data_IF_853820431628
#
_entry.id   IF_853820431628
#
_cell.length_a   1.000
_cell.length_b   1.000
_cell.length_c   1.000
_cell.angle_alpha   90.00
_cell.angle_beta   90.00
_cell.angle_gamma   90.00
#
_symmetry.space_group_name_H-M   'P 1'
#
loop_
_entity.id
_entity.type
_entity.pdbx_description
1 polymer ?
#
# COMPACT_ATOMS: atom_id res chain seq x y z
N UNK A 1 4.47 20.28 -21.89
CA UNK A 1 4.89 19.42 -21.60
C UNK A 1 4.78 18.16 -21.10
N UNK A 2 5.53 18.49 -19.56
CA UNK A 2 5.71 17.61 -18.74
C UNK A 2 4.38 17.63 -17.92
N UNK A 3 3.04 18.06 -17.86
CA UNK A 3 2.07 18.09 -17.72
C UNK A 3 0.64 17.25 -18.20
N UNK A 4 1.23 17.26 -19.77
CA UNK A 4 0.52 16.26 -20.30
C UNK A 4 1.01 14.94 -20.43
N UNK A 5 2.20 14.76 -20.16
CA UNK A 5 2.78 13.61 -19.35
C UNK A 5 2.55 12.81 -18.26
N UNK A 6 2.08 13.66 -16.99
CA UNK A 6 2.01 13.11 -15.86
C UNK A 6 -0.56 12.98 -16.08
N UNK A 7 -0.83 13.58 -17.36
CA UNK A 7 -2.35 13.54 -17.50
C UNK A 7 -2.59 12.09 -18.18
N UNK A 8 -1.37 11.92 -18.69
CA UNK A 8 -1.75 10.68 -20.04
C UNK A 8 -0.98 9.56 -18.93
N UNK A 9 -0.41 9.58 -17.72
CA UNK A 9 -0.11 7.84 -17.22
C UNK A 9 -0.61 8.11 -15.67
N UNK A 10 -0.61 9.35 -15.23
CA UNK A 10 -1.49 9.51 -13.72
C UNK A 10 -2.89 10.25 -14.05
N UNK A 11 -3.50 9.78 -15.25
CA UNK A 11 -4.76 10.84 -15.30
C UNK A 11 -6.06 9.91 -15.14
N UNK A 12 -7.08 10.48 -14.99
CA UNK A 12 -8.25 9.77 -14.30
C UNK A 12 -8.81 8.76 -15.36
N UNK A 13 -8.43 8.87 -16.98
CA UNK A 13 -8.90 8.08 -17.66
C UNK A 13 -8.22 6.79 -17.81
N UNK A 14 -6.75 6.70 -17.33
CA UNK A 14 -5.49 6.06 -17.83
C UNK A 14 -6.30 5.06 -16.15
N UNK A 15 -6.49 5.89 -15.34
CA UNK A 15 -6.63 5.13 -13.64
C UNK A 15 -8.16 3.90 -13.91
N UNK A 16 -8.98 4.91 -14.72
CA UNK A 16 -10.02 4.07 -14.67
C UNK A 16 -10.31 2.57 -15.96
N UNK A 17 -9.24 2.32 -16.81
CA UNK A 17 -9.07 1.70 -17.77
C UNK A 17 -8.21 0.72 -16.61
N UNK A 18 -6.84 1.49 -16.10
CA UNK A 18 -6.12 0.13 -15.78
C UNK A 18 -6.85 -0.62 -14.10
N UNK A 19 -7.99 0.24 -13.97
CA UNK A 19 -8.68 -0.50 -12.29
C UNK A 19 -9.20 -1.14 -13.02
N UNK A 20 -10.31 -1.07 -14.52
CA UNK A 20 -10.98 -2.51 -15.10
C UNK A 20 -10.09 -3.18 -15.16
N UNK A 21 -9.25 -3.22 -16.17
CA UNK A 21 -8.08 -4.02 -16.64
C UNK A 21 -8.14 -5.19 -15.26
N UNK A 22 -7.25 -4.23 -14.25
CA UNK A 22 -6.74 -5.40 -12.97
C UNK A 22 -7.74 -5.69 -12.27
N UNK A 23 -9.36 -5.43 -12.16
CA UNK A 23 -10.30 -6.19 -11.48
C UNK A 23 -10.37 -7.15 -12.07
N UNK A 24 -10.98 -7.45 -13.34
CA UNK A 24 -11.55 -8.13 -14.53
C UNK A 24 -10.02 -9.52 -15.10
N UNK A 25 -8.76 -9.34 -14.92
CA UNK A 25 -7.32 -10.05 -15.06
C UNK A 25 -7.36 -10.61 -13.50
N UNK A 26 -8.32 -9.90 -11.78
CA UNK A 26 -7.98 -10.42 -10.99
C UNK A 26 -8.91 -11.70 -11.38
N UNK A 27 -9.80 -11.70 -11.84
CA UNK A 27 -11.42 -12.48 -11.91
C UNK A 27 -10.70 -13.99 -12.58
N UNK A 28 -10.28 -13.50 -13.59
CA UNK A 28 -10.10 -14.35 -14.86
C UNK A 28 -8.99 -15.50 -13.62
N UNK A 29 -7.51 -14.58 -13.59
CA UNK A 29 -6.53 -15.19 -12.32
C UNK A 29 -7.25 -16.39 -11.82
N UNK A 30 -8.22 -15.48 -10.63
CA UNK A 30 -8.81 -16.19 -9.29
C UNK A 30 -9.43 -17.49 -10.43
N UNK A 31 -10.25 -17.84 -10.96
CA UNK A 31 -10.95 -18.72 -12.13
C UNK A 31 -9.99 -19.46 -12.21
N UNK A 32 -8.64 -19.32 -13.17
CA UNK A 32 -8.14 -20.10 -13.34
C UNK A 32 -7.09 -20.83 -12.74
N UNK A 33 -6.86 -19.84 -11.41
CA UNK A 33 -5.85 -20.59 -10.37
C UNK A 33 -7.10 -22.15 -9.82
N UNK A 34 -8.31 -21.36 -9.07
CA UNK A 34 -9.21 -22.21 -8.85
C UNK A 34 -9.41 -23.19 -9.74
N UNK A 35 -9.25 -23.61 -10.76
CA UNK A 35 -9.40 -24.57 -11.99
C UNK A 35 -8.06 -25.97 -12.04
N UNK A 36 -6.87 -24.74 -11.52
CA UNK A 36 -5.51 -25.73 -11.24
C UNK A 36 -5.77 -26.46 -10.00
N UNK A 37 -6.22 -25.59 -8.85
CA UNK A 37 -6.44 -26.35 -7.60
C UNK A 37 -7.59 -27.88 -7.64
N UNK A 38 -8.60 -27.43 -8.66
CA UNK A 38 -9.77 -28.13 -8.49
C UNK A 38 -9.15 -29.85 -9.43
N UNK A 39 -8.46 -29.46 -10.79
CA UNK A 39 -7.10 -30.37 -11.40
C UNK A 39 -6.40 -31.31 -10.81
N UNK A 40 -5.41 -30.75 -9.85
CA UNK A 40 -4.46 -31.15 -9.27
C UNK A 40 -4.97 -31.85 -8.11
N UNK A 41 -6.32 -31.84 -7.35
CA UNK A 41 -6.89 -32.56 -6.32
C UNK A 41 -7.64 -33.45 -7.30
N UNK A 42 -8.50 -34.01 -8.05
CA UNK A 42 -8.70 -35.14 -9.31
C UNK A 42 -7.52 -35.58 -10.04
N UNK A 43 -6.60 -35.33 -9.44
CA UNK A 43 -5.08 -36.34 -9.86
C UNK A 43 -4.79 -36.15 -11.50
N UNK A 44 -5.56 -35.31 -12.22
CA UNK A 44 -5.45 -34.94 -13.68
C UNK A 44 -4.03 -33.84 -13.82
N UNK A 45 -3.68 -33.15 -12.62
CA UNK A 45 -2.26 -32.86 -12.77
C UNK A 45 -1.34 -33.05 -12.52
N UNK A 46 0.02 -33.46 -12.73
CA UNK A 46 0.83 -34.23 -11.56
C UNK A 46 1.94 -32.68 -11.40
N UNK A 47 1.82 -31.72 -10.70
CA UNK A 47 2.83 -30.79 -10.85
C UNK A 47 3.98 -30.85 -9.48
N UNK A 48 4.66 -31.38 -9.50
CA UNK A 48 5.68 -31.72 -8.40
C UNK A 48 6.42 -30.63 -7.88
N UNK A 49 6.38 -29.42 -8.66
CA UNK A 49 7.23 -28.11 -8.27
C UNK A 49 6.44 -27.08 -7.57
N UNK A 50 5.27 -26.90 -8.58
CA UNK A 50 3.85 -26.37 -8.16
C UNK A 50 2.78 -26.68 -6.91
N UNK A 51 3.26 -27.87 -5.89
CA UNK A 51 2.00 -28.35 -5.40
C UNK A 51 1.56 -27.47 -3.85
N UNK A 52 2.93 -26.83 -3.36
CA UNK A 52 2.51 -25.46 -2.16
C UNK A 52 1.84 -24.21 -3.34
N UNK A 53 1.43 -24.36 -4.32
CA UNK A 53 0.38 -23.16 -4.85
C UNK A 53 -0.76 -23.94 -5.03
N UNK A 54 -1.24 -24.93 -5.27
CA UNK A 54 -2.41 -25.29 -5.35
C UNK A 54 -3.00 -26.61 -4.27
N UNK A 55 -2.61 -26.57 -3.32
CA UNK A 55 -3.36 -27.48 -2.47
C UNK A 55 -4.18 -27.24 -1.59
N UNK A 56 -4.50 -26.26 -1.36
CA UNK A 56 -5.89 -25.52 -0.76
C UNK A 56 -5.98 -24.70 -1.71
N UNK A 57 -7.90 -24.94 -1.54
CA UNK A 57 -8.83 -23.50 -2.89
C UNK A 57 -8.61 -22.11 -1.97
N UNK A 58 -8.19 -22.10 -0.37
CA UNK A 58 -7.89 -20.81 -0.08
C UNK A 58 -6.87 -20.27 -0.81
N UNK A 59 -5.90 -21.23 -1.39
CA UNK A 59 -4.47 -20.74 -2.11
C UNK A 59 -4.80 -19.93 -3.36
N UNK A 60 -6.12 -20.03 -3.95
CA UNK A 60 -6.56 -19.66 -5.41
C UNK A 60 -6.88 -17.93 -4.91
N UNK A 61 -7.33 -17.71 -3.44
CA UNK A 61 -7.77 -16.23 -3.23
C UNK A 61 -6.08 -15.40 -3.29
N UNK A 62 -5.11 -15.93 -2.92
CA UNK A 62 -4.03 -14.84 -2.81
C UNK A 62 -3.71 -14.17 -4.33
N UNK A 63 -4.19 -14.95 -5.42
CA UNK A 63 -4.00 -14.60 -7.01
C UNK A 63 -5.11 -13.49 -7.15
N UNK A 64 -6.17 -13.07 -7.15
CA UNK A 64 -6.98 -12.13 -7.02
C UNK A 64 -6.37 -10.88 -6.01
N UNK A 65 -6.21 -11.25 -4.69
CA UNK A 65 -5.48 -10.32 -4.08
C UNK A 65 -4.37 -9.48 -4.52
N UNK A 66 -3.69 -10.36 -5.00
CA UNK A 66 -1.65 -9.80 -5.53
C UNK A 66 -2.05 -8.87 -6.70
N UNK A 67 -3.32 -9.27 -7.54
CA UNK A 67 -3.45 -8.25 -8.68
C UNK A 67 -3.75 -7.01 -8.27
N UNK A 68 -4.68 -7.29 -7.80
CA UNK A 68 -5.13 -5.79 -6.96
C UNK A 68 -4.65 -4.67 -6.63
N UNK A 69 -3.53 -5.22 -5.73
CA UNK A 69 -2.85 -4.80 -4.66
C UNK A 69 -1.52 -4.24 -5.89
N UNK A 70 -1.59 -5.33 -6.84
CA UNK A 70 -0.68 -4.24 -7.44
C UNK A 70 -1.30 -3.11 -8.13
N UNK A 71 -2.35 -2.99 -8.63
CA UNK A 71 -3.29 -1.54 -8.71
C UNK A 71 -3.43 -0.95 -8.03
N UNK A 72 -3.28 -1.42 -6.38
CA UNK A 72 -3.23 -0.23 -5.24
C UNK A 72 -2.49 0.47 -5.51
N UNK A 73 -1.12 0.00 -5.82
CA UNK A 73 0.46 0.68 -5.76
C UNK A 73 0.30 1.50 -6.89
N UNK A 74 -0.13 1.86 -8.16
CA UNK A 74 -0.31 2.22 -8.67
C UNK A 74 -0.99 3.88 -8.29
N UNK A 75 -2.37 3.43 -7.97
CA UNK A 75 -2.81 4.47 -6.89
C UNK A 75 -2.22 5.58 -5.98
N UNK A 76 -1.29 4.38 -5.02
CA UNK A 76 -0.71 5.30 -4.20
C UNK A 76 0.39 6.25 -5.13
N UNK A 77 0.89 5.90 -5.99
CA UNK A 77 1.66 6.88 -6.56
C UNK A 77 0.93 7.87 -6.92
N UNK A 78 -0.03 7.48 -7.58
CA UNK A 78 -1.11 8.84 -8.16
C UNK A 78 -1.35 9.67 -7.08
N UNK A 79 -1.58 9.32 -5.85
CA UNK A 79 -1.65 9.64 -4.51
C UNK A 79 -0.42 11.21 -4.20
N UNK A 80 0.58 10.54 -4.99
CA UNK A 80 1.51 11.68 -4.35
C UNK A 80 1.41 12.95 -4.68
N UNK A 81 1.25 13.63 -5.39
CA UNK A 81 1.13 15.22 -5.81
C UNK A 81 -0.35 15.65 -4.97
N UNK A 82 -1.01 14.91 -4.23
CA UNK A 82 -1.92 15.10 -3.63
C UNK A 82 -1.24 15.92 -1.84
N UNK A 83 -2.53 15.94 -1.31
CA UNK A 83 -2.25 16.41 0.15
C UNK A 83 -1.47 15.62 0.69
N UNK A 84 -0.57 15.61 1.60
CA UNK A 84 0.35 15.08 2.60
C UNK A 84 -1.15 13.57 3.34
N UNK A 85 -1.81 13.94 4.12
CA UNK A 85 -2.95 13.52 4.56
C UNK A 85 -3.79 12.76 3.53
N UNK A 86 -3.97 12.82 2.57
CA UNK A 86 -4.49 12.23 1.76
C UNK A 86 -3.44 10.97 1.09
N UNK A 87 -2.92 11.02 0.78
CA UNK A 87 -1.42 10.36 0.34
C UNK A 87 -1.31 9.42 1.07
N UNK A 88 -0.92 9.64 2.34
CA UNK A 88 -1.43 9.02 4.24
C UNK A 88 -2.36 7.88 3.92
N UNK A 89 -3.65 8.80 4.17
CA UNK A 89 -4.89 7.64 4.07
C UNK A 89 -4.84 6.72 2.84
N UNK A 90 -4.27 6.82 1.69
CA UNK A 90 -4.01 5.72 0.72
C UNK A 90 -2.98 4.91 1.22
N UNK A 91 -2.44 5.25 1.76
CA UNK A 91 -0.88 3.98 2.27
C UNK A 91 -1.73 3.56 2.94
N UNK A 92 -2.31 3.76 4.49
CA UNK A 92 -3.14 2.68 5.26
C UNK A 92 -4.41 1.99 4.70
N UNK A 93 -4.74 2.39 3.63
CA UNK A 93 -5.80 1.43 2.48
C UNK A 93 -5.01 0.27 1.75
N UNK A 94 -3.99 0.62 1.24
CA UNK A 94 -3.34 -0.80 0.42
C UNK A 94 -2.85 -1.33 1.65
N UNK A 95 -2.28 -0.95 2.55
CA UNK A 95 -1.91 -2.10 3.74
C UNK A 95 -2.65 -2.67 4.39
N UNK A 96 -3.27 -1.58 4.61
CA UNK A 96 -5.13 -2.90 5.23
C UNK A 96 -5.38 -3.90 3.66
N UNK A 97 -5.33 -3.86 2.54
CA UNK A 97 -5.46 -4.90 1.61
C UNK A 97 -4.62 -5.58 1.47
N UNK A 98 -3.02 -4.97 2.13
CA UNK A 98 -1.77 -6.11 2.06
C UNK A 98 -2.57 -7.02 3.48
N UNK A 99 -2.38 -6.67 4.49
CA UNK A 99 -2.76 -7.30 5.84
C UNK A 99 -4.03 -8.43 5.31
N UNK A 100 -5.05 -7.94 4.71
CA UNK A 100 -6.24 -8.99 4.33
C UNK A 100 -5.78 -10.50 3.36
N UNK A 101 -5.10 -9.57 2.70
CA UNK A 101 -4.24 -10.88 1.95
C UNK A 101 -3.39 -11.65 2.63
N UNK A 102 -2.56 -11.65 3.40
CA UNK A 102 -1.83 -12.37 4.60
C UNK A 102 -2.66 -13.16 5.40
N UNK A 103 -3.53 -12.53 6.01
CA UNK A 103 -4.63 -13.22 6.90
C UNK A 103 -5.56 -14.56 5.72
N UNK A 104 -5.67 -14.31 4.58
CA UNK A 104 -5.98 -15.49 4.03
C UNK A 104 -5.11 -16.63 3.36
N UNK A 105 -3.96 -16.12 3.26
CA UNK A 105 -3.11 -17.23 3.41
C UNK A 105 -2.67 -17.78 4.31
N UNK A 106 -2.66 -17.08 5.30
CA UNK A 106 -2.56 -17.93 7.21
C UNK A 106 -3.60 -18.59 7.30
N UNK A 107 -4.42 -18.22 6.84
CA UNK A 107 -5.87 -19.04 7.23
C UNK A 107 -5.91 -20.19 6.04
N UNK A 108 -4.92 -20.13 4.82
CA UNK A 108 -4.91 -21.65 4.06
C UNK A 108 -3.99 -22.45 4.83
N UNK A 109 -2.83 -22.16 5.38
CA UNK A 109 -2.06 -22.90 5.58
C UNK A 109 -3.04 -23.45 7.65
N UNK A 110 -3.69 -22.78 7.72
CA UNK A 110 -4.35 -23.72 9.74
C UNK A 110 -4.71 -24.89 8.93
N UNK A 111 -5.10 -25.35 7.81
CA UNK A 111 -5.85 -26.73 7.27
C UNK A 111 -4.86 -27.70 7.37
N UNK A 112 -3.74 -27.81 7.29
CA UNK A 112 -2.27 -28.67 7.33
C UNK A 112 -1.38 -28.93 8.14
N UNK A 113 -2.00 -27.99 9.69
CA UNK A 113 -0.81 -27.63 10.81
C UNK A 113 -1.11 -28.95 11.78
N UNK A 114 -0.29 -29.14 12.58
CA UNK A 114 -0.25 -30.58 13.61
C UNK A 114 -1.28 -29.40 14.30
N UNK A 115 -1.91 -30.88 15.13
CA UNK A 115 -2.44 -30.29 16.40
C UNK A 115 -1.84 -29.31 17.38
N UNK A 116 -0.68 -29.48 17.98
CA UNK A 116 0.36 -28.67 18.33
C UNK A 116 0.65 -27.30 17.87
N UNK A 117 0.92 -26.93 16.89
CA UNK A 117 0.49 -25.59 16.34
C UNK A 117 -0.47 -24.64 16.02
N UNK A 118 -1.41 -25.01 15.86
CA UNK A 118 -3.19 -24.88 15.74
C UNK A 118 -2.92 -23.43 16.50
N UNK A 119 -2.76 -23.83 17.90
CA UNK A 119 -3.48 -22.59 18.58
C UNK A 119 -2.19 -21.67 18.44
N UNK A 120 -1.30 -21.56 18.45
CA UNK A 120 -0.52 -20.71 17.77
C UNK A 120 -1.05 -19.65 16.35
N UNK A 121 -1.35 -20.44 15.75
CA UNK A 121 -1.51 -20.01 14.16
C UNK A 121 -2.66 -19.38 14.22
N UNK A 122 -3.85 -19.52 14.77
CA UNK A 122 -4.98 -19.15 15.03
C UNK A 122 -4.99 -18.18 16.22
N UNK A 123 -4.21 -17.64 16.89
CA UNK A 123 -3.79 -16.89 17.73
C UNK A 123 -2.79 -15.46 16.90
N UNK A 124 -2.34 -16.01 15.93
CA UNK A 124 -1.47 -14.76 15.13
C UNK A 124 -2.33 -14.52 14.27
N UNK A 125 -3.43 -15.22 13.17
CA UNK A 125 -4.46 -14.62 12.89
C UNK A 125 -5.39 -13.71 13.77
N UNK A 126 -5.82 -14.23 14.92
CA UNK A 126 -6.60 -13.28 15.48
C UNK A 126 -5.85 -11.97 15.91
N UNK A 127 -4.52 -11.98 15.76
CA UNK A 127 -3.81 -10.44 15.79
C UNK A 127 -4.21 -9.79 14.80
N UNK A 128 -4.02 -10.59 13.77
CA UNK A 128 -3.79 -9.54 11.92
C UNK A 128 -5.14 -8.94 12.01
N UNK A 129 -6.15 -9.93 12.39
CA UNK A 129 -7.36 -9.62 12.24
C UNK A 129 -7.61 -7.93 13.13
N UNK A 130 -7.18 -8.18 14.45
CA UNK A 130 -7.25 -6.93 15.56
C UNK A 130 -6.10 -5.75 13.98
N UNK A 131 -5.04 -5.95 13.90
CA UNK A 131 -4.41 -5.27 13.03
C UNK A 131 -5.27 -4.85 11.62
N UNK A 132 -5.94 -5.86 11.29
CA UNK A 132 -6.69 -5.46 9.85
C UNK A 132 -7.90 -4.11 10.60
N UNK A 133 -8.72 -4.53 11.47
CA UNK A 133 -9.47 -3.31 12.11
C UNK A 133 -9.16 -1.96 12.58
N UNK A 134 -7.69 -2.02 13.27
CA UNK A 134 -6.89 -0.52 13.45
C UNK A 134 -6.84 0.10 12.39
N UNK A 135 -5.79 -0.89 11.69
CA UNK A 135 -5.76 0.03 10.28
C UNK A 135 -7.11 0.22 8.98
N UNK A 136 -7.70 -0.52 8.96
CA UNK A 136 -8.99 0.03 8.00
C UNK A 136 -10.13 1.09 8.86
N UNK A 137 -9.70 1.34 10.30
CA UNK A 137 -10.32 2.56 11.20
C UNK A 137 -9.22 3.20 10.58
N UNK A 138 -8.40 3.68 10.85
CA UNK A 138 -7.04 4.36 10.59
C UNK A 138 -7.10 5.07 9.08
N UNK A 139 -7.58 4.29 7.68
CA UNK A 139 -7.72 4.72 6.15
C UNK A 139 -8.85 5.43 6.85
N UNK A 140 -10.28 4.76 6.97
CA UNK A 140 -11.46 5.51 7.23
C UNK A 140 -11.16 6.99 7.80
N UNK A 141 -11.04 7.04 8.87
CA UNK A 141 -10.47 8.68 9.91
C UNK A 141 -9.74 9.40 9.06
N UNK A 142 -8.75 8.88 8.25
CA UNK A 142 -8.14 9.99 7.17
C UNK A 142 -8.82 10.32 5.93
N UNK A 143 -9.65 9.33 5.68
CA UNK A 143 -10.70 9.78 4.16
C UNK A 143 -11.88 10.60 4.92
N UNK A 144 -12.65 10.25 6.09
CA UNK A 144 -13.31 11.38 6.62
C UNK A 144 -12.58 12.59 6.94
N UNK A 145 -11.33 12.69 6.89
CA UNK A 145 -10.86 14.06 7.35
C UNK A 145 -10.39 14.81 6.06
N UNK A 146 -10.11 14.10 5.31
CA UNK A 146 -10.08 14.83 3.81
C UNK A 146 -10.92 15.03 3.16
N UNK A 147 -12.07 14.47 3.41
CA UNK A 147 -13.09 14.32 2.70
C UNK A 147 -13.75 16.19 3.30
N UNK A 148 -13.77 16.14 4.69
CA UNK A 148 -13.75 17.68 4.99
C UNK A 148 -13.10 18.60 4.51
N UNK A 149 -12.06 18.38 4.21
CA UNK A 149 -11.19 19.61 3.63
C UNK A 149 -11.52 20.08 2.18
N UNK A 150 -11.84 21.58 2.76
CA UNK A 150 -12.00 22.56 1.17
C UNK A 150 -10.63 21.91 0.02
N UNK A 151 -10.26 22.23 -0.98
CA UNK A 151 -9.71 21.82 -2.00
C UNK A 151 -9.13 23.39 -1.83
N UNK A 152 -7.88 23.90 -1.68
CA UNK A 152 -7.61 25.15 -1.23
C UNK A 152 -7.07 25.50 -2.87
N UNK A 153 -7.43 26.37 -3.20
CA UNK A 153 -6.60 26.64 -4.57
C UNK A 153 -5.54 27.27 -4.29
N UNK A 154 -4.45 26.85 -4.56
CA UNK A 154 -3.30 27.04 -4.41
C UNK A 154 -2.42 28.70 -5.07
N UNK A 155 -2.70 29.76 -4.30
CA UNK A 155 -2.57 31.16 -4.43
C UNK A 155 -1.18 31.29 -4.91
N UNK A 156 -0.61 31.11 -4.02
CA UNK A 156 0.69 30.94 -3.46
C UNK A 156 1.73 30.15 -4.80
N UNK A 157 2.42 30.84 -5.41
CA UNK A 157 3.58 30.20 -6.71
C UNK A 157 4.53 29.22 -6.12
N UNK A 158 5.25 28.99 -4.84
CA UNK A 158 5.77 28.42 -4.04
C UNK A 158 5.17 27.12 -3.85
N UNK A 159 4.24 27.13 -3.92
CA UNK A 159 3.46 25.75 -3.44
C UNK A 159 2.90 25.07 -5.10
N UNK A 160 2.51 25.51 -6.07
CA UNK A 160 2.82 25.48 -7.35
C UNK A 160 4.06 24.67 -7.94
N UNK A 161 4.87 25.12 -7.75
CA UNK A 161 6.48 24.79 -7.85
C UNK A 161 6.47 23.54 -7.35
N UNK A 162 6.35 23.51 -5.39
CA UNK A 162 6.29 22.18 -5.01
C UNK A 162 5.08 20.90 -5.42
N UNK A 163 3.88 21.60 -5.57
CA UNK A 163 3.70 20.20 -6.45
C UNK A 163 3.83 19.86 -7.91
N UNK A 164 4.23 20.54 -8.51
CA UNK A 164 5.14 20.34 -9.94
C UNK A 164 6.21 19.46 -9.63
N UNK A 165 6.46 19.70 -8.97
CA UNK A 165 7.80 18.64 -8.72
C UNK A 165 7.54 17.26 -7.56
N UNK A 166 6.11 17.12 -6.85
CA UNK A 166 6.05 15.82 -6.59
C UNK A 166 5.02 15.35 -7.73
N UNK A 167 4.69 16.11 -8.57
CA UNK A 167 3.97 15.08 -10.29
C UNK A 167 5.49 14.67 -11.23
N UNK A 168 6.72 15.43 -11.05
CA UNK A 168 7.59 14.74 -11.75
C UNK A 168 8.31 13.57 -11.01
N UNK A 169 8.25 13.62 -9.90
CA UNK A 169 8.62 12.50 -9.04
C UNK A 169 7.56 11.12 -8.88
N UNK A 170 6.21 11.60 -9.29
CA UNK A 170 5.35 10.47 -9.37
C UNK A 170 5.65 9.73 -10.68
N UNK A 171 5.75 10.28 -11.82
CA UNK A 171 6.05 10.29 -13.03
C UNK A 171 7.31 9.26 -13.33
N UNK A 172 8.41 9.36 -12.62
CA UNK A 172 9.77 8.57 -12.31
C UNK A 172 9.23 7.15 -11.75
N UNK A 173 7.85 7.53 -10.50
CA UNK A 173 7.95 6.45 -9.96
C UNK A 173 7.46 5.50 -10.81
N UNK A 174 6.19 5.61 -11.60
CA UNK A 174 5.74 5.03 -12.21
C UNK A 174 6.88 3.78 -13.16
N UNK A 175 7.94 4.81 -13.64
CA UNK A 175 8.97 3.92 -14.78
C UNK A 175 9.45 2.78 -13.84
N UNK A 176 10.10 3.59 -12.48
CA UNK A 176 10.86 2.14 -11.61
C UNK A 176 9.46 1.34 -11.60
N UNK A 177 8.70 1.70 -10.89
CA UNK A 177 7.16 0.23 -10.47
C UNK A 177 7.32 -0.59 -11.71
N UNK A 178 7.05 0.35 -12.81
CA UNK A 178 7.08 -0.94 -14.32
C UNK A 178 8.49 -1.23 -14.44
N UNK A 179 9.42 -1.33 -14.26
CA UNK A 179 10.92 -1.68 -14.03
C UNK A 179 10.91 -3.03 -13.45
N UNK A 180 10.74 -2.58 -12.11
CA UNK A 180 10.94 -3.28 -10.82
C UNK A 180 9.47 -4.87 -11.15
N UNK A 181 8.46 -4.32 -11.32
CA UNK A 181 7.36 -5.37 -11.68
C UNK A 181 7.70 -6.28 -12.86
N UNK A 182 8.52 -5.76 -14.05
CA UNK A 182 8.93 -6.41 -15.41
C UNK A 182 9.99 -7.45 -14.67
N UNK A 183 11.22 -7.36 -14.18
CA UNK A 183 12.13 -7.67 -13.04
C UNK A 183 11.40 -9.32 -12.17
N UNK A 184 10.91 -8.33 -11.51
CA UNK A 184 10.19 -9.70 -10.44
C UNK A 184 9.40 -10.41 -11.32
N UNK A 185 8.53 -10.73 -12.61
CA UNK A 185 7.79 -11.36 -12.93
C UNK A 185 9.17 -12.34 -14.04
N UNK A 186 9.52 -11.52 -14.69
CA UNK A 186 10.79 -12.40 -15.25
C UNK A 186 11.72 -13.09 -13.95
N UNK A 187 12.06 -13.00 -13.41
CA UNK A 187 12.84 -13.37 -12.20
C UNK A 187 12.19 -14.89 -11.71
N UNK A 188 10.95 -14.70 -11.07
CA UNK A 188 9.98 -15.79 -10.68
C UNK A 188 10.05 -16.93 -11.97
N UNK A 189 9.50 -16.17 -13.28
CA UNK A 189 9.43 -17.18 -14.51
C UNK A 189 10.31 -17.89 -14.37
N UNK A 190 11.84 -17.62 -14.49
CA UNK A 190 13.05 -18.36 -14.56
C UNK A 190 13.25 -19.21 -13.47
N UNK A 191 12.92 -18.54 -12.14
CA UNK A 191 13.31 -19.30 -10.82
C UNK A 191 12.23 -20.74 -10.81
N UNK A 192 10.93 -20.50 -11.47
CA UNK A 192 10.01 -21.69 -11.49
C UNK A 192 10.36 -22.84 -12.83
N UNK A 193 10.99 -22.14 -13.64
CA UNK A 193 11.91 -22.89 -14.64
C UNK A 193 12.98 -23.78 -14.25
N UNK A 194 13.71 -23.52 -13.72
CA UNK A 194 15.22 -23.99 -12.92
C UNK A 194 14.75 -24.43 -11.44
N UNK A 195 13.44 -24.93 -11.53
CA UNK A 195 13.16 -25.75 -10.12
C UNK A 195 13.26 -24.84 -9.17
N UNK A 196 13.62 -24.13 -8.39
CA UNK A 196 13.98 -23.15 -7.31
C UNK A 196 12.45 -23.29 -6.44
N UNK A 197 12.19 -24.26 -5.83
CA UNK A 197 10.94 -24.76 -4.72
C UNK A 197 10.60 -23.79 -3.49
N UNK A 198 11.61 -22.18 -3.71
CA UNK A 198 11.48 -21.42 -2.64
C UNK A 198 10.88 -20.07 -3.09
N UNK A 199 10.09 -19.86 -4.18
CA UNK A 199 10.01 -18.57 -5.01
C UNK A 199 9.28 -17.50 -3.91
N UNK A 200 9.75 -16.50 -3.00
CA UNK A 200 9.50 -16.05 -2.68
C UNK A 200 8.71 -14.63 -3.28
N UNK A 201 6.95 -15.00 -2.65
CA UNK A 201 5.56 -14.26 -3.56
C UNK A 201 5.66 -12.67 -3.25
N UNK A 202 6.84 -12.53 -2.31
CA UNK A 202 6.51 -10.87 -1.52
C UNK A 202 7.42 -9.86 -2.16
N UNK A 203 8.91 -10.49 -2.57
CA UNK A 203 9.98 -9.74 -3.39
C UNK A 203 10.00 -8.52 -4.15
N UNK A 204 8.59 -8.82 -4.83
CA UNK A 204 8.18 -7.33 -5.69
C UNK A 204 7.78 -6.11 -5.19
N UNK A 205 7.04 -6.25 -3.73
CA UNK A 205 6.34 -5.51 -3.14
C UNK A 205 7.20 -4.64 -2.26
N UNK A 206 8.62 -5.74 -1.57
CA UNK A 206 9.35 -5.44 -0.86
C UNK A 206 10.49 -4.02 -1.82
N UNK A 207 10.80 -4.62 -2.68
CA UNK A 207 11.78 -3.62 -3.67
C UNK A 207 10.63 -2.47 -3.97
N UNK A 208 10.17 -2.12 -4.03
CA UNK A 208 8.81 -1.14 -4.41
C UNK A 208 8.75 -0.50 -3.42
N UNK A 209 8.16 -1.17 -2.24
CA UNK A 209 8.08 0.12 -1.47
C UNK A 209 9.90 0.39 -0.41
N UNK A 210 10.22 0.02 -0.73
CA UNK A 210 11.80 0.72 -0.24
C UNK A 210 12.38 2.13 -1.49
N UNK A 211 11.67 1.82 -2.49
CA UNK A 211 11.74 3.31 -3.45
C UNK A 211 10.49 4.53 -3.30
N UNK A 212 9.30 2.96 -2.87
CA UNK A 212 8.65 4.59 -1.93
C UNK A 212 8.98 5.40 -0.58
N UNK A 213 9.85 4.88 0.14
CA UNK A 213 10.56 5.33 1.57
C UNK A 213 11.55 6.22 1.06
N UNK A 214 12.01 6.03 0.02
CA UNK A 214 13.08 7.11 -0.69
C UNK A 214 12.44 8.62 -1.50
N UNK A 215 11.34 7.92 -1.81
CA UNK A 215 10.50 9.05 -2.48
C UNK A 215 9.96 10.26 -1.25
N UNK A 216 9.66 9.62 -0.44
CA UNK A 216 8.89 10.06 1.32
C UNK A 216 9.73 10.89 1.53
N UNK A 217 10.65 10.90 1.52
CA UNK A 217 11.94 11.56 2.48
C UNK A 217 12.43 12.69 1.71
N UNK A 218 12.57 12.60 -0.02
CA UNK A 218 12.58 12.94 -0.96
C UNK A 218 11.94 14.64 -1.11
N UNK A 219 10.36 14.36 -1.20
CA UNK A 219 9.17 15.01 -0.66
C UNK A 219 9.46 15.91 0.32
N UNK A 220 9.35 14.93 1.80
CA UNK A 220 10.01 15.65 2.76
C UNK A 220 11.31 16.48 3.02
N UNK A 221 11.97 16.37 2.60
CA UNK A 221 13.69 17.07 2.62
C UNK A 221 12.51 18.66 1.24
N UNK A 222 12.25 18.17 0.47
CA UNK A 222 12.10 19.37 -0.58
C UNK A 222 10.64 20.17 0.20
N UNK A 223 10.09 19.10 1.01
CA UNK A 223 8.70 20.24 1.76
C UNK A 223 9.56 21.53 2.50
N UNK A 224 10.68 21.12 3.34
CA UNK A 224 11.36 22.04 4.09
C UNK A 224 11.77 23.33 3.25
N UNK A 225 11.99 23.48 2.07
CA UNK A 225 12.65 24.03 1.05
C UNK A 225 11.38 25.34 1.09
N UNK A 226 9.39 24.43 1.21
CA UNK A 226 9.01 25.93 0.75
C UNK A 226 8.21 26.26 1.82
N UNK A 227 8.42 25.27 2.73
CA UNK A 227 6.88 25.47 4.34
C UNK A 227 8.01 25.76 5.33
N UNK A 228 7.65 26.84 5.54
CA UNK A 228 8.51 27.65 6.99
C UNK A 228 8.07 27.45 7.99
N UNK A 229 6.79 26.96 8.55
CA UNK A 229 5.99 26.90 9.10
C UNK A 229 6.27 26.40 10.02
N UNK A 230 6.24 25.61 11.73
CA UNK A 230 6.97 24.41 12.07
C UNK A 230 6.25 23.03 12.57
N UNK A 231 4.60 23.64 12.78
CA UNK A 231 3.11 22.79 12.79
C UNK A 231 3.30 22.07 11.62
N UNK A 232 3.03 22.78 10.11
CA UNK A 232 3.21 22.21 9.06
C UNK A 232 4.11 20.99 8.83
N UNK A 233 5.26 21.51 9.10
CA UNK A 233 6.91 20.85 8.86
C UNK A 233 7.05 19.43 9.69
N UNK A 234 6.54 19.67 11.40
CA UNK A 234 6.05 18.63 12.10
C UNK A 234 4.96 17.55 11.56
N UNK A 235 3.91 18.22 11.11
CA UNK A 235 2.98 17.30 10.54
C UNK A 235 3.30 16.40 10.00
N UNK A 236 4.40 17.12 8.98
CA UNK A 236 4.44 16.00 7.60
C UNK A 236 5.67 15.23 8.09
N UNK A 237 6.60 15.47 8.93
CA UNK A 237 7.67 14.76 9.01
C UNK A 237 6.90 13.30 10.34
N UNK A 238 6.30 14.19 11.20
CA UNK A 238 5.19 12.98 11.92
C UNK A 238 4.47 11.76 10.62
N UNK A 239 3.90 12.32 9.59
CA UNK A 239 3.31 10.76 8.33
C UNK A 239 4.36 10.61 7.72
N UNK A 240 5.43 11.15 7.41
CA UNK A 240 6.12 10.40 6.67
C UNK A 240 7.27 9.51 7.59
N UNK A 241 7.28 9.68 9.12
CA UNK A 241 7.91 8.54 10.20
C UNK A 241 6.70 7.31 10.02
N UNK A 242 5.28 7.69 10.17
CA UNK A 242 4.57 6.60 10.10
C UNK A 242 4.66 6.17 8.97
N UNK A 243 4.66 6.72 7.88
CA UNK A 243 5.07 5.56 6.59
C UNK A 243 5.97 4.77 6.19
N UNK A 244 7.35 5.58 6.73
CA UNK A 244 8.40 4.66 7.26
C UNK A 244 8.13 3.61 8.02
N UNK A 245 7.48 3.36 9.76
CA UNK A 245 7.02 2.20 10.26
C UNK A 245 6.46 1.54 9.63
N UNK A 246 5.50 1.63 8.98
CA UNK A 246 4.36 0.65 8.43
C UNK A 246 5.09 0.28 7.04
N UNK A 247 5.61 0.63 6.66
CA UNK A 247 6.99 -0.26 5.70
C UNK A 247 7.77 -1.12 6.06
N UNK A 248 8.74 -0.76 6.95
CA UNK A 248 9.45 -1.74 7.71
C UNK A 248 8.26 -3.04 8.04
N UNK A 249 7.22 -2.59 8.82
CA UNK A 249 6.56 -3.35 9.50
C UNK A 249 5.91 -4.44 8.20
N UNK A 250 6.18 -3.91 6.93
CA UNK A 250 5.74 -5.13 5.86
C UNK A 250 7.21 -5.88 5.25
N UNK A 251 8.31 -5.59 6.03
CA UNK A 251 9.09 -6.66 5.79
C UNK A 251 9.55 -7.47 6.83
N UNK A 252 8.94 -6.90 7.89
CA UNK A 252 9.00 -7.85 9.35
C UNK A 252 7.82 -8.68 9.62
N UNK A 253 8.58 -10.01 9.68
CA UNK A 253 7.40 -11.26 9.84
C UNK A 253 6.82 -11.30 11.74
N UNK A 254 5.58 -11.59 11.64
CA UNK A 254 5.16 -12.31 12.70
C UNK A 254 4.77 -11.05 13.14
N UNK A 255 4.95 -10.96 14.50
CA UNK A 255 3.60 -10.45 15.67
C UNK A 255 5.10 -8.91 15.45
N UNK A 256 6.11 -8.70 15.32
CA UNK A 256 7.03 -7.76 15.18
C UNK A 256 6.47 -6.80 14.19
N UNK A 257 5.71 -7.45 12.92
CA UNK A 257 5.09 -6.68 11.96
C UNK A 257 3.75 -5.94 12.55
N UNK A 258 2.94 -6.57 13.33
CA UNK A 258 1.76 -6.33 13.27
C UNK A 258 1.78 -5.28 14.60
N UNK A 259 2.92 -5.42 15.32
CA UNK A 259 2.94 -4.55 16.41
C UNK A 259 3.53 -3.03 15.49
N UNK A 260 4.21 -3.01 14.37
CA UNK A 260 4.44 -1.49 13.81
C UNK A 260 3.46 -1.39 13.07
N UNK A 261 2.27 -1.98 12.45
CA UNK A 261 1.19 -1.96 11.92
C UNK A 261 0.52 -0.67 13.08
N UNK A 262 0.32 -1.08 14.21
CA UNK A 262 -0.43 -0.60 14.98
C UNK A 262 0.20 0.77 15.44
N UNK A 263 1.89 0.70 15.37
CA UNK A 263 1.91 1.88 16.23
C UNK A 263 2.08 3.19 14.85
N UNK A 264 2.35 2.67 13.82
CA UNK A 264 2.11 3.67 12.46
C UNK A 264 0.76 3.81 12.61
N UNK A 265 -0.34 3.43 12.56
CA UNK A 265 -0.98 3.89 12.69
C UNK A 265 -1.81 4.68 13.51
N UNK A 266 -1.09 4.08 14.84
CA UNK A 266 -1.63 4.84 16.49
C UNK A 266 -0.61 6.72 16.22
N UNK A 267 0.30 6.58 15.47
CA UNK A 267 1.30 7.59 15.36
C UNK A 267 0.48 8.82 14.09
N UNK A 268 0.10 8.52 13.45
CA UNK A 268 -0.57 8.58 12.12
C UNK A 268 -1.80 9.44 12.60
N UNK A 269 -2.60 8.79 13.54
CA UNK A 269 -4.28 9.13 13.86
C UNK A 269 -3.87 10.69 14.86
N UNK A 270 -2.62 10.40 15.75
CA UNK A 270 -2.13 11.24 16.59
C UNK A 270 -2.01 12.82 15.86
N UNK A 271 -1.05 12.31 15.02
CA UNK A 271 -0.44 14.00 14.24
C UNK A 271 -1.35 14.21 13.76
N UNK A 272 -2.31 13.61 12.65
CA UNK A 272 -3.39 13.96 12.32
C UNK A 272 -4.66 14.81 12.99
N UNK A 273 -4.70 14.25 14.40
CA UNK A 273 -5.71 14.95 15.33
C UNK A 273 -5.02 15.96 15.93
N UNK A 274 -3.67 16.16 16.48
CA UNK A 274 -3.19 17.25 16.66
C UNK A 274 -2.86 18.34 15.91
N UNK A 275 -2.74 18.37 14.81
CA UNK A 275 -2.50 19.35 13.70
C UNK A 275 -4.21 19.93 13.31
N UNK A 276 -5.27 19.66 13.39
CA UNK A 276 -6.89 19.75 13.07
C UNK A 276 -6.86 20.74 14.79
N UNK A 277 -6.46 20.17 15.75
CA UNK A 277 -6.38 21.04 16.96
C UNK A 277 -5.71 22.66 16.78
N UNK A 278 -4.42 22.47 16.54
CA UNK A 278 -4.02 23.61 15.69
C UNK A 278 -4.46 24.45 15.09
N UNK A 279 -5.46 23.94 13.76
CA UNK A 279 -5.78 24.72 13.23
C UNK A 279 -7.01 25.46 13.64
N UNK A 280 -7.85 24.72 14.26
CA UNK A 280 -8.74 25.13 15.16
C UNK A 280 -8.51 26.50 15.87
N UNK A 281 -7.57 26.36 16.99
CA UNK A 281 -6.68 27.45 17.61
C UNK A 281 -6.43 28.37 17.20
N UNK A 282 -5.77 28.35 15.46
CA UNK A 282 -5.39 29.31 15.35
C UNK A 282 -6.71 30.56 14.35
N UNK A 283 -7.71 29.74 14.09
CA UNK A 283 -8.41 30.51 13.02
C UNK A 283 -9.54 31.64 13.63
N UNK A 284 -9.57 31.44 15.05
CA UNK A 284 -10.63 32.82 15.94
C UNK A 284 -9.71 33.82 15.85
N UNK A 285 -8.09 33.52 16.42
CA UNK A 285 -7.28 34.71 16.75
C UNK A 285 -6.76 35.68 15.03
N UNK A 286 -6.83 34.41 13.68
CA UNK A 286 -7.10 35.92 12.45
C UNK A 286 -8.03 36.82 12.55
N UNK A 287 -9.79 36.05 13.03
CA UNK A 287 -11.11 36.81 12.86
C UNK A 287 -10.78 38.43 13.86
N UNK A 288 -10.38 38.13 14.72
CA UNK A 288 -10.02 39.85 15.76
C UNK A 288 -8.66 40.71 15.50
N UNK A 289 -8.13 39.97 14.55
CA UNK A 289 -7.19 41.21 13.76
C UNK A 289 -7.30 41.92 12.78
N UNK A 290 -8.57 42.55 12.43
CA UNK A 290 -9.19 43.30 11.68
C UNK A 290 -9.86 44.62 12.34
#
# INVERSE_FOLDING_TARGET
MKSALHELILGEKTDTVLRRFAINFAILGFLIHLAACTLYRFDSLQVNEMESFVDSYLDALYTPFSIILAYEVYELIKAIPESFSNSIGKQFEVITLLVVRDIFKNLANVGDTDASTLDSDVAFIAVEAVVFVVLFTTALYFRYITSLSKPSEYQDDSVRVFVNQKKDLACSLVVIYVIVAIYSVTSWSFGVLDGEGNLSRTVFFLDFFTWLILSDIIILLVSYKHITDFPQLARNTGFVLSTVIIRVGIGTPGYNGAVMFVLSAGLAAIVLRLSLSLIHISEPTRLLRI
#
